data_IF_774406627438
#
_entry.id   IF_774406627438
#
_cell.length_a   1.000
_cell.length_b   1.000
_cell.length_c   1.000
_cell.angle_alpha   90.00
_cell.angle_beta   90.00
_cell.angle_gamma   90.00
#
_symmetry.space_group_name_H-M   'P 1'
#
loop_
_entity.id
_entity.type
_entity.pdbx_description
1 polymer ?
#
# COMPACT_ATOMS: atom_id res chain seq x y z
N UNK A 1 24.10 -14.81 -19.40
CA UNK A 1 22.77 -15.34 -19.35
C UNK A 1 21.36 -13.91 -18.95
N UNK A 2 22.55 -12.89 -18.65
CA UNK A 2 21.88 -11.95 -18.14
C UNK A 2 21.81 -10.85 -19.43
N UNK A 3 22.21 -10.83 -20.39
CA UNK A 3 22.42 -9.45 -20.90
C UNK A 3 21.61 -8.97 -22.11
N UNK A 4 21.03 -10.14 -22.71
CA UNK A 4 20.12 -10.13 -22.93
C UNK A 4 18.11 -9.87 -23.50
N UNK A 5 17.84 -9.39 -22.23
CA UNK A 5 16.34 -9.30 -22.22
C UNK A 5 16.38 -8.13 -21.98
N UNK A 6 17.03 -6.99 -22.16
CA UNK A 6 16.79 -5.78 -21.95
C UNK A 6 16.42 -5.07 -22.83
N UNK A 7 15.75 -5.42 -24.29
CA UNK A 7 15.21 -5.18 -25.28
C UNK A 7 13.64 -5.40 -25.41
N UNK A 8 13.09 -6.55 -24.48
CA UNK A 8 11.73 -6.64 -24.30
C UNK A 8 11.12 -6.12 -23.14
N UNK A 9 11.67 -5.17 -22.11
CA UNK A 9 11.39 -4.62 -21.04
C UNK A 9 10.26 -4.24 -21.04
N UNK A 10 9.81 -3.33 -22.32
CA UNK A 10 8.70 -1.94 -21.58
C UNK A 10 7.54 -2.75 -20.91
N UNK A 11 7.59 -3.54 -22.57
CA UNK A 11 5.52 -4.71 -22.35
C UNK A 11 6.07 -4.98 -20.69
N UNK A 12 7.38 -5.94 -20.41
CA UNK A 12 7.18 -6.28 -19.15
C UNK A 12 7.10 -5.84 -17.94
N UNK A 13 7.35 -4.47 -18.06
CA UNK A 13 7.39 -2.90 -16.89
C UNK A 13 6.08 -2.40 -16.85
N UNK A 14 5.58 -2.44 -17.94
CA UNK A 14 3.66 -1.52 -17.97
C UNK A 14 3.22 -3.07 -17.53
N UNK A 15 3.14 -4.55 -17.74
CA UNK A 15 2.71 -5.41 -17.16
C UNK A 15 2.85 -5.59 -15.49
N UNK A 16 3.89 -5.37 -15.27
CA UNK A 16 4.17 -5.26 -13.93
C UNK A 16 3.74 -4.13 -12.87
N UNK A 17 3.28 -2.92 -13.75
CA UNK A 17 2.81 -2.20 -13.30
C UNK A 17 1.04 -2.05 -12.99
N UNK A 18 0.71 -2.58 -14.14
CA UNK A 18 -0.76 -2.72 -14.14
C UNK A 18 -1.40 -3.97 -13.09
N UNK A 19 -0.57 -4.97 -12.63
CA UNK A 19 -0.67 -5.86 -11.79
C UNK A 19 -0.43 -5.72 -10.02
N UNK A 20 0.98 -4.76 -10.26
CA UNK A 20 1.21 -4.69 -9.14
C UNK A 20 0.63 -3.35 -8.49
N UNK A 21 -0.08 -3.34 -6.80
CA UNK A 21 -0.25 -2.16 -7.11
C UNK A 21 0.83 -1.50 -5.69
N UNK A 22 0.69 -0.47 -6.39
CA UNK A 22 1.75 0.84 -5.51
C UNK A 22 1.45 0.70 -3.76
N UNK A 23 0.53 0.77 -3.63
CA UNK A 23 -0.54 0.95 -2.23
C UNK A 23 -1.13 -0.25 -1.73
N UNK A 24 -1.26 -1.02 -0.56
CA UNK A 24 -1.42 -2.02 0.14
C UNK A 24 -1.83 -1.48 1.10
N UNK A 25 -3.58 -1.63 1.75
CA UNK A 25 -3.44 -1.12 3.11
C UNK A 25 -3.17 -2.46 4.33
N UNK A 26 -1.81 -2.04 4.62
CA UNK A 26 -0.81 -2.77 5.17
C UNK A 26 -1.49 -2.18 6.99
N UNK A 27 -1.51 -3.69 7.96
CA UNK A 27 -2.08 -3.18 8.58
C UNK A 27 -1.68 -2.34 9.90
N UNK A 28 -0.89 -2.27 10.07
CA UNK A 28 -0.59 -0.77 10.69
C UNK A 28 -1.56 0.39 10.55
N UNK A 29 -1.33 0.99 9.07
CA UNK A 29 -1.70 2.20 8.65
C UNK A 29 -3.32 1.96 8.84
N UNK A 30 -4.01 0.46 8.93
CA UNK A 30 -5.28 0.31 9.10
C UNK A 30 -5.66 0.28 10.27
N UNK A 31 -5.22 -0.26 11.04
CA UNK A 31 -5.34 0.21 12.70
C UNK A 31 -5.37 1.31 13.24
N UNK A 32 -3.76 2.55 12.92
CA UNK A 32 -4.08 3.80 13.27
C UNK A 32 -5.38 4.64 12.96
N UNK A 33 -5.38 4.26 11.88
CA UNK A 33 -6.55 4.89 10.82
C UNK A 33 -8.18 4.36 11.84
N UNK A 34 -8.30 3.05 11.97
CA UNK A 34 -9.67 2.70 13.31
C UNK A 34 -9.40 3.71 14.43
N UNK A 35 -8.14 3.66 15.06
CA UNK A 35 -8.17 4.18 16.26
C UNK A 35 -8.39 5.38 16.14
N UNK A 36 -7.74 6.47 15.63
CA UNK A 36 -8.10 7.99 15.11
C UNK A 36 -9.69 7.55 14.79
N UNK A 37 -10.34 7.16 14.31
CA UNK A 37 -11.81 6.68 14.10
C UNK A 37 -12.56 6.37 15.25
N UNK A 38 -12.03 5.85 16.32
CA UNK A 38 -12.89 5.46 17.28
C UNK A 38 -12.82 6.31 18.10
N UNK A 39 -11.82 7.89 18.25
CA UNK A 39 -12.04 8.99 19.17
C UNK A 39 -12.73 10.14 18.10
N UNK A 40 -13.36 9.41 17.02
CA UNK A 40 -14.17 10.25 16.26
C UNK A 40 -13.54 10.85 15.39
N UNK A 41 -12.33 10.91 14.75
CA UNK A 41 -11.56 11.82 14.24
C UNK A 41 -11.28 10.86 12.99
N UNK A 42 -11.99 11.23 11.62
CA UNK A 42 -12.08 10.56 10.48
C UNK A 42 -11.16 10.83 9.52
N UNK A 43 -10.12 11.62 9.66
CA UNK A 43 -9.38 12.70 8.71
C UNK A 43 -8.34 11.13 7.85
N UNK A 44 -7.65 10.38 8.76
CA UNK A 44 -6.80 9.05 8.16
C UNK A 44 -7.49 8.27 7.60
N UNK A 45 -8.77 7.75 7.96
CA UNK A 45 -9.77 6.64 7.23
C UNK A 45 -9.44 7.59 6.01
N UNK A 46 -10.41 8.56 5.87
CA UNK A 46 -10.67 9.00 4.62
C UNK A 46 -9.61 9.16 3.43
N UNK A 47 -8.64 9.39 4.30
CA UNK A 47 -7.26 9.35 3.49
C UNK A 47 -6.78 8.26 3.03
N UNK A 48 -6.66 7.40 3.48
CA UNK A 48 -6.53 6.01 3.61
C UNK A 48 -7.93 4.80 2.30
N UNK A 49 -9.09 5.40 2.60
CA UNK A 49 -9.99 5.06 1.94
C UNK A 49 -9.70 5.86 0.15
N UNK A 50 -9.56 7.09 0.19
CA UNK A 50 -8.75 7.58 -1.26
C UNK A 50 -7.57 6.86 -1.62
N UNK A 51 -7.00 6.27 -0.97
CA UNK A 51 -5.70 5.76 -1.58
C UNK A 51 -5.63 4.50 -1.67
N UNK A 52 -6.82 2.96 -1.09
CA UNK A 52 -7.03 2.30 -1.79
C UNK A 52 -7.86 1.92 -2.86
N UNK A 53 -8.69 3.55 -3.02
CA UNK A 53 -9.78 3.19 -4.42
C UNK A 53 -8.31 3.64 -5.88
N UNK A 54 -7.44 3.93 -5.18
CA UNK A 54 -6.50 3.92 -6.94
C UNK A 54 -4.97 3.21 -6.50
N UNK A 55 -5.73 2.31 -6.30
CA UNK A 55 -4.08 1.37 -5.63
C UNK A 55 -2.31 1.31 -6.40
N UNK A 56 -2.39 1.76 -7.67
CA UNK A 56 -1.81 1.71 -8.67
C UNK A 56 -0.84 3.43 -9.32
N UNK A 57 -1.85 4.20 -8.54
CA UNK A 57 -1.85 5.45 -8.80
C UNK A 57 -1.23 6.53 -7.98
N UNK A 58 0.27 7.05 -7.93
CA UNK A 58 0.99 8.21 -7.09
C UNK A 58 0.24 9.19 -6.85
N UNK A 59 -0.18 9.57 -5.48
CA UNK A 59 -0.61 11.07 -5.79
C UNK A 59 0.35 11.37 -3.84
N UNK A 60 -0.04 13.02 -3.77
CA UNK A 60 0.52 13.24 -2.33
C UNK A 60 0.58 12.64 -1.45
N UNK A 61 -0.85 11.94 -1.21
CA UNK A 61 -1.55 11.11 0.01
C UNK A 61 -1.12 10.05 0.04
N UNK A 62 -1.09 9.37 -0.98
CA UNK A 62 -0.15 8.13 -0.97
C UNK A 62 0.94 7.58 -0.45
N UNK A 63 1.91 8.74 -0.17
CA UNK A 63 3.61 9.03 0.04
C UNK A 63 3.39 8.52 1.67
N UNK A 64 2.54 8.63 2.24
CA UNK A 64 2.17 8.55 3.66
C UNK A 64 2.03 7.18 3.57
N UNK A 65 1.76 6.26 3.33
CA UNK A 65 1.05 4.83 3.88
C UNK A 65 2.28 4.06 2.61
N UNK A 66 2.50 4.34 2.15
CA UNK A 66 3.55 3.31 0.90
C UNK A 66 4.95 2.63 1.93
N UNK A 67 4.61 3.65 3.21
CA UNK A 67 6.06 2.96 3.77
C UNK A 67 5.65 1.86 4.98
N UNK A 68 6.17 0.91 4.85
CA UNK A 68 6.05 -0.31 6.26
C UNK A 68 5.77 0.59 7.43
N UNK A 69 4.79 0.10 8.12
CA UNK A 69 4.68 0.51 9.72
C UNK A 69 5.84 0.14 10.58
N UNK A 70 6.31 0.86 11.61
CA UNK A 70 7.21 0.17 12.53
C UNK A 70 7.20 -0.97 12.62
N UNK A 71 8.64 -1.58 13.20
CA UNK A 71 8.68 -2.78 13.39
C UNK A 71 8.27 -3.46 14.56
N UNK A 72 7.24 -3.96 14.90
CA UNK A 72 6.23 -4.90 16.29
C UNK A 72 6.57 -6.31 16.39
N UNK A 73 7.39 -6.35 17.32
CA UNK A 73 7.64 -8.07 17.26
C UNK A 73 6.36 -8.58 18.30
N UNK A 74 5.59 -7.93 18.90
CA UNK A 74 4.08 -8.48 19.38
C UNK A 74 3.48 -8.31 18.46
N UNK A 75 3.46 -7.70 17.32
CA UNK A 75 2.23 -7.61 16.54
C UNK A 75 1.63 -9.03 15.85
N UNK A 76 0.56 -9.36 16.15
CA UNK A 76 -0.36 -10.74 15.64
C UNK A 76 -0.94 -10.42 14.43
N UNK A 77 -0.75 -11.42 13.69
CA UNK A 77 -1.91 -11.07 12.28
C UNK A 77 -2.86 -12.52 12.37
N UNK A 78 -4.34 -12.10 12.07
CA UNK A 78 -5.27 -13.56 12.06
C UNK A 78 -6.01 -13.59 11.04
N UNK A 79 -5.18 -12.62 9.55
CA UNK A 79 -5.64 -12.93 8.83
C UNK A 79 -5.08 -14.23 7.72
N UNK A 80 -5.65 -15.46 8.41
CA UNK A 80 -5.73 -16.91 7.98
C UNK A 80 -7.04 -17.17 7.99
N UNK A 81 -7.60 -17.83 6.43
CA UNK A 81 -8.60 -18.13 6.05
C UNK A 81 -8.03 -18.75 4.71
#
# INVERSE_FOLDING_TARGET
>A
RLKDNVSQNDNQLELMRKNNPIFIPRNYHVEKALEEANEGKLDLLKKLLKVIERPYEINDQSLEFINPGPENKNYRTFCGT
#
